data_IF_151966742235
#
_entry.id   IF_151966742235
#
_cell.length_a   1.000
_cell.length_b   1.000
_cell.length_c   1.000
_cell.angle_alpha   90.00
_cell.angle_beta   90.00
_cell.angle_gamma   90.00
#
_symmetry.space_group_name_H-M   'P 1'
#
loop_
_entity.id
_entity.type
_entity.pdbx_description
1 polymer ?
#
# COMPACT_ATOMS: atom_id res chain seq x y z
N UNK A 1 -6.04 -0.17 5.43
CA UNK A 1 -6.82 -1.18 4.92
C UNK A 1 -6.30 -1.85 3.33
N UNK A 2 -6.86 -3.57 3.26
CA UNK A 2 -6.06 -3.96 1.59
C UNK A 2 -7.81 -4.28 1.08
N UNK A 3 -7.96 -4.06 -0.46
CA UNK A 3 -9.40 -4.64 -0.36
C UNK A 3 -8.70 -5.29 -1.78
N UNK A 4 -9.13 -6.46 -1.53
CA UNK A 4 -8.92 -7.35 -2.92
C UNK A 4 -10.09 -7.15 -4.28
N UNK A 5 -9.55 -6.74 -5.33
CA UNK A 5 -10.56 -6.73 -6.14
C UNK A 5 -10.63 -7.52 -7.56
N UNK A 6 -9.57 -8.29 -7.07
CA UNK A 6 -9.24 -9.74 -8.10
C UNK A 6 -9.24 -10.90 -7.63
N UNK A 7 -10.81 -11.46 -8.14
CA UNK A 7 -10.91 -12.98 -7.59
C UNK A 7 -11.06 -14.00 -8.61
N UNK A 8 -10.01 -13.66 -9.54
CA UNK A 8 -10.12 -14.88 -11.13
C UNK A 8 -9.24 -16.12 -10.69
N UNK A 9 -8.52 -15.95 -9.89
CA UNK A 9 -7.32 -17.49 -9.33
C UNK A 9 -6.90 -17.11 -8.01
N UNK A 10 -7.52 -17.96 -7.47
CA UNK A 10 -7.03 -18.01 -5.55
C UNK A 10 -5.70 -18.91 -5.40
N UNK A 11 -5.30 -19.10 -6.25
CA UNK A 11 -3.50 -19.81 -6.67
C UNK A 11 -2.75 -18.80 -6.80
N UNK A 12 -2.79 -17.78 -7.70
CA UNK A 12 -2.59 -16.37 -7.86
C UNK A 12 -2.84 -15.70 -6.40
N UNK A 13 -3.24 -14.98 -5.89
CA UNK A 13 -4.13 -14.60 -4.77
C UNK A 13 -3.30 -15.11 -3.46
N UNK A 14 -3.13 -16.56 -3.23
CA UNK A 14 -2.28 -17.13 -2.20
C UNK A 14 -0.75 -16.76 -2.32
N UNK A 15 -0.46 -16.94 -3.17
CA UNK A 15 0.78 -17.02 -3.39
C UNK A 15 1.23 -15.57 -3.26
N UNK A 16 0.24 -14.29 -3.53
CA UNK A 16 0.52 -13.00 -3.47
C UNK A 16 0.61 -12.70 -2.15
N UNK A 17 0.26 -13.45 -0.99
CA UNK A 17 -0.37 -13.01 -0.09
C UNK A 17 0.47 -13.88 0.79
N UNK A 18 1.27 -15.21 0.25
CA UNK A 18 2.38 -15.65 0.72
C UNK A 18 3.74 -14.53 0.74
N UNK A 19 4.25 -14.26 -0.28
CA UNK A 19 4.95 -13.36 -0.68
C UNK A 19 4.71 -11.57 -0.12
N UNK A 20 3.65 -11.15 0.30
CA UNK A 20 4.18 -9.93 0.93
C UNK A 20 4.35 -9.47 1.97
N UNK A 21 4.09 -10.73 3.37
CA UNK A 21 4.86 -10.61 4.14
C UNK A 21 6.54 -10.61 3.96
N UNK A 22 7.37 -11.21 3.25
CA UNK A 22 8.73 -11.19 2.59
C UNK A 22 9.19 -9.93 2.26
N UNK A 23 8.36 -9.20 1.59
CA UNK A 23 8.72 -8.30 0.62
C UNK A 23 8.31 -7.03 1.82
N UNK A 24 7.54 -7.04 2.51
CA UNK A 24 7.57 -5.48 3.42
C UNK A 24 8.65 -5.95 4.84
N UNK A 25 8.99 -7.69 4.86
CA UNK A 25 10.06 -7.69 6.02
C UNK A 25 11.04 -7.14 5.43
N UNK A 26 11.89 -7.78 4.50
CA UNK A 26 13.01 -7.89 4.14
C UNK A 26 13.72 -6.05 3.85
N UNK A 27 12.60 -5.48 3.48
CA UNK A 27 12.99 -3.92 3.46
C UNK A 27 13.44 -3.13 5.18
N UNK A 28 12.70 -4.07 6.02
CA UNK A 28 12.41 -3.21 7.56
C UNK A 28 13.89 -4.50 8.25
N UNK A 29 14.42 -4.93 7.74
CA UNK A 29 15.89 -5.66 7.98
C UNK A 29 16.72 -5.22 6.83
N UNK A 30 16.95 -5.05 5.92
CA UNK A 30 17.53 -3.80 5.40
C UNK A 30 17.64 -2.59 5.63
N UNK A 31 16.67 -1.55 5.99
CA UNK A 31 16.93 -0.90 6.90
C UNK A 31 17.47 -0.60 8.77
N UNK A 32 17.16 -1.82 9.70
CA UNK A 32 17.69 -1.87 10.26
C UNK A 32 19.86 -1.96 10.59
N UNK A 33 19.88 -3.43 8.83
CA UNK A 33 21.28 -3.40 9.36
C UNK A 33 21.31 -1.86 8.36
N UNK A 34 21.36 -0.66 7.63
CA UNK A 34 21.51 0.40 7.74
C UNK A 34 22.09 1.21 8.89
N UNK A 35 21.00 0.98 9.88
CA UNK A 35 21.15 1.86 10.81
C UNK A 35 22.75 1.17 12.19
N UNK A 36 22.58 0.02 11.93
CA UNK A 36 23.48 -0.75 12.59
C UNK A 36 25.00 -0.46 12.18
N UNK A 37 25.20 -0.05 11.01
CA UNK A 37 26.26 0.45 10.16
C UNK A 37 26.49 1.24 11.08
N UNK A 38 25.92 2.42 11.28
CA UNK A 38 26.08 3.74 11.55
C UNK A 38 26.74 4.11 12.76
N UNK A 39 26.85 3.41 13.82
CA UNK A 39 27.29 3.49 14.92
C UNK A 39 25.97 3.77 15.93
N UNK A 40 25.16 3.40 15.67
CA UNK A 40 23.94 3.64 16.39
C UNK A 40 23.45 2.18 17.66
N UNK A 41 23.84 1.41 17.93
CA UNK A 41 23.64 0.41 18.46
C UNK A 41 21.97 0.52 18.96
N UNK A 42 20.99 0.19 18.21
CA UNK A 42 19.75 0.40 18.75
C UNK A 42 18.74 -0.52 18.57
N UNK A 43 18.94 -1.82 18.03
CA UNK A 43 18.20 -2.94 17.68
C UNK A 43 17.12 -3.06 18.76
N UNK A 44 16.24 -2.68 18.47
CA UNK A 44 14.64 -2.70 18.89
C UNK A 44 14.01 -1.97 18.32
N UNK A 45 13.83 -1.22 18.43
CA UNK A 45 12.93 -0.47 17.56
C UNK A 45 11.67 -0.61 16.33
N UNK A 46 12.51 -0.87 15.47
CA UNK A 46 12.04 -1.19 14.32
C UNK A 46 11.13 -2.68 14.03
N UNK A 47 12.05 -3.75 14.57
CA UNK A 47 11.52 -5.49 15.22
C UNK A 47 10.08 -5.09 15.59
N UNK A 48 9.67 -4.35 16.64
CA UNK A 48 8.60 -4.17 17.74
C UNK A 48 7.83 -3.27 17.04
N UNK A 49 7.21 -2.52 15.41
CA UNK A 49 6.97 -2.00 14.57
C UNK A 49 6.28 -2.82 13.40
N UNK A 50 7.23 -4.10 13.13
CA UNK A 50 6.87 -4.99 12.48
C UNK A 50 5.60 -5.63 12.69
N UNK A 51 5.96 -6.00 14.07
CA UNK A 51 4.56 -7.26 14.90
C UNK A 51 3.57 -6.69 15.16
N UNK A 52 3.86 -5.43 14.80
CA UNK A 52 2.16 -4.74 15.20
C UNK A 52 1.65 -3.65 14.02
N UNK A 53 2.36 -3.89 12.72
CA UNK A 53 1.42 -3.64 11.34
C UNK A 53 1.00 -4.64 11.06
N UNK A 54 -0.97 -4.30 11.50
CA UNK A 54 -1.89 -4.81 11.08
C UNK A 54 -2.07 -4.40 9.83
N UNK A 55 -1.95 -4.83 9.23
CA UNK A 55 -3.35 -4.81 8.11
C UNK A 55 -4.61 -5.67 7.70
N UNK A 56 -5.52 -4.90 7.80
CA UNK A 56 -6.81 -5.90 7.79
C UNK A 56 -6.77 -6.17 5.87
N UNK A 57 -7.35 -7.02 5.57
CA UNK A 57 -7.52 -7.25 4.30
C UNK A 57 -8.56 -7.45 4.51
N UNK A 58 -9.67 -7.00 3.40
CA UNK A 58 -11.44 -7.30 3.13
C UNK A 58 -10.79 -8.15 1.91
N UNK A 59 -11.43 -9.23 2.12
CA UNK A 59 -11.33 -10.51 0.97
C UNK A 59 -13.03 -10.68 0.85
N UNK A 60 -13.84 -9.86 0.27
CA UNK A 60 -15.07 -10.27 0.09
C UNK A 60 -15.81 -10.44 -1.02
N UNK A 61 -15.47 -11.53 -1.54
CA UNK A 61 -15.88 -11.79 -3.55
C UNK A 61 -17.16 -10.99 -3.67
N UNK A 62 -18.14 -11.19 -3.07
CA UNK A 62 -19.66 -10.96 -3.74
C UNK A 62 -19.71 -9.26 -3.57
N UNK A 63 -18.36 -8.48 -2.58
CA UNK A 63 -18.83 -7.26 -2.72
C UNK A 63 -18.09 -6.79 -3.67
N UNK A 64 -16.42 -7.33 -3.50
CA UNK A 64 -15.26 -6.73 -4.23
C UNK A 64 -15.46 -7.17 -5.32
N UNK A 65 -15.93 -8.62 -6.18
CA UNK A 65 -15.58 -8.58 -7.78
C UNK A 65 -15.45 -7.94 -8.34
N UNK A 66 -14.21 -7.69 -9.15
CA UNK A 66 -14.52 -6.73 -10.55
C UNK A 66 -14.50 -5.03 -10.20
N UNK A 67 -14.47 -4.76 -8.76
CA UNK A 67 -14.91 -3.44 -8.26
C UNK A 67 -13.63 -2.84 -8.86
N UNK A 68 -13.96 -1.54 -9.31
CA UNK A 68 -13.04 -0.68 -9.37
C UNK A 68 -12.59 0.52 -8.35
N UNK A 69 -11.80 1.49 -8.66
CA UNK A 69 -11.16 2.41 -7.51
C UNK A 69 -12.57 3.17 -6.66
N UNK A 70 -13.46 3.23 -7.46
CA UNK A 70 -14.66 4.19 -6.71
C UNK A 70 -15.77 3.53 -6.00
N UNK A 71 -15.52 1.83 -6.74
CA UNK A 71 -16.49 1.32 -5.40
C UNK A 71 -15.32 0.79 -4.15
N UNK A 72 -14.14 0.59 -4.18
CA UNK A 72 -13.16 0.89 -2.99
C UNK A 72 -12.91 1.63 -2.16
N UNK A 73 -13.48 3.02 -2.37
CA UNK A 73 -13.72 3.83 -1.91
C UNK A 73 -15.62 3.86 -1.43
N UNK A 74 -16.23 3.75 -1.72
CA UNK A 74 -17.56 3.47 -1.12
C UNK A 74 -17.49 1.80 -0.09
N UNK A 75 -16.61 1.17 -0.67
CA UNK A 75 -16.49 0.17 0.23
C UNK A 75 -15.95 0.70 1.80
N UNK A 76 -14.88 1.73 1.84
CA UNK A 76 -13.55 2.06 2.74
C UNK A 76 -14.73 2.88 4.03
N UNK A 77 -15.55 3.52 3.12
CA UNK A 77 -16.57 4.40 4.12
C UNK A 77 -17.78 4.23 4.42
N UNK A 78 -18.29 2.82 3.85
CA UNK A 78 -19.16 1.85 4.67
C UNK A 78 -18.41 0.76 5.49
N UNK A 79 -17.42 0.62 5.40
CA UNK A 79 -16.87 0.34 6.59
C UNK A 79 -16.61 1.07 7.73
N UNK A 80 -16.29 2.72 7.47
CA UNK A 80 -15.76 3.23 8.41
C UNK A 80 -17.14 3.65 9.27
N UNK A 81 -18.24 3.51 8.21
CA UNK A 81 -19.36 4.08 8.94
C UNK A 81 -20.12 2.84 10.16
N UNK A 82 -19.48 1.60 9.65
CA UNK A 82 -20.21 0.47 10.26
C UNK A 82 -19.64 0.02 11.58
N UNK A 83 -18.21 -0.19 11.68
CA UNK A 83 -17.19 -0.71 12.28
C UNK A 83 -16.36 0.65 13.07
N UNK A 84 -15.91 0.38 14.19
CA UNK A 84 -14.57 1.18 14.85
C UNK A 84 -13.27 0.41 13.91
N UNK A 85 -13.25 1.34 13.19
CA UNK A 85 -11.66 1.20 12.30
C UNK A 85 -10.92 1.43 13.28
N UNK A 86 -9.58 0.62 13.61
CA UNK A 86 -8.37 0.47 14.34
C UNK A 86 -7.74 2.00 13.90
N UNK A 87 -7.31 2.62 15.09
CA UNK A 87 -7.16 4.06 14.38
C UNK A 87 -6.13 4.52 13.68
N UNK A 88 -4.84 3.54 13.99
CA UNK A 88 -3.99 2.93 13.05
C UNK A 88 -4.88 2.44 11.33
N UNK A 89 -5.59 2.40 11.13
CA UNK A 89 -6.15 1.96 9.89
C UNK A 89 -7.03 3.04 9.45
N UNK A 90 -7.60 4.36 10.11
CA UNK A 90 -7.88 5.31 9.43
C UNK A 90 -6.93 6.24 9.40
N UNK A 91 -6.51 6.04 7.72
CA UNK A 91 -5.77 6.90 6.98
C UNK A 91 -6.83 7.53 5.69
N UNK A 92 -5.90 8.55 4.95
CA UNK A 92 -5.90 9.27 4.15
C UNK A 92 -6.30 8.13 3.09
N UNK A 93 -5.74 7.01 2.74
CA UNK A 93 -5.79 6.31 1.51
C UNK A 93 -5.59 4.77 2.12
N UNK A 94 -6.59 3.97 1.11
CA UNK A 94 -6.41 2.94 1.21
C UNK A 94 -5.59 1.75 0.04
N UNK A 95 -5.36 0.96 0.73
CA UNK A 95 -4.89 0.27 -0.56
C UNK A 95 -5.92 -0.91 -1.53
N UNK A 96 -5.68 -1.04 -2.40
CA UNK A 96 -6.17 -1.73 -3.39
C UNK A 96 -5.33 -3.17 -4.11
N UNK A 97 -5.36 -4.08 -4.38
CA UNK A 97 -5.24 -5.35 -4.94
C UNK A 97 -5.82 -5.92 -5.81
N UNK A 98 -5.46 -5.62 -7.41
CA UNK A 98 -6.33 -6.02 -8.84
C UNK A 98 -5.32 -6.81 -9.25
N UNK A 99 -5.68 -7.25 -10.19
CA UNK A 99 -5.22 -8.29 -11.13
C UNK A 99 -3.32 -7.98 -11.98
N UNK A 100 -3.20 -6.71 -11.62
CA UNK A 100 -2.05 -5.63 -11.91
C UNK A 100 -1.10 -5.71 -10.88
N UNK A 101 -1.83 -5.72 -9.56
CA UNK A 101 -1.09 -5.54 -8.54
C UNK A 101 -0.69 -7.69 -7.92
N UNK A 102 -1.42 -8.18 -8.35
CA UNK A 102 -1.03 -9.74 -8.19
C UNK A 102 0.46 -10.40 -9.04
N UNK A 103 -0.45 -10.04 -10.77
CA UNK A 103 1.07 -10.01 -11.34
C UNK A 103 2.02 -9.58 -11.19
N UNK A 104 2.26 -8.12 -10.48
CA UNK A 104 3.36 -7.54 -9.93
C UNK A 104 4.24 -8.20 -8.62
N UNK A 105 3.73 -9.07 -8.03
CA UNK A 105 4.32 -9.90 -7.18
C UNK A 105 4.37 -11.69 -8.16
N UNK A 106 3.52 -12.52 -8.45
CA UNK A 106 3.94 -13.96 -8.68
C UNK A 106 3.71 -14.27 -10.28
N UNK A 107 4.08 -13.03 -11.03
CA UNK A 107 4.28 -13.52 -12.69
C UNK A 107 6.27 -13.47 -12.20
N UNK A 108 6.68 -14.35 -13.41
CA UNK A 108 8.14 -14.74 -13.25
C UNK A 108 8.57 -13.06 -14.17
N UNK A 109 9.73 -12.56 -13.70
CA UNK A 109 10.21 -11.48 -14.14
C UNK A 109 11.32 -11.14 -13.76
N UNK A 110 12.17 -10.60 -14.46
CA UNK A 110 13.27 -10.67 -14.95
C UNK A 110 14.37 -9.42 -13.49
N UNK A 111 15.29 -9.34 -13.01
CA UNK A 111 15.87 -8.44 -12.35
C UNK A 111 15.68 -6.66 -12.95
N UNK A 112 16.06 -7.00 -13.68
CA UNK A 112 15.87 -5.67 -14.43
C UNK A 112 14.48 -4.81 -14.77
N UNK A 113 13.55 -6.20 -14.73
CA UNK A 113 11.95 -5.67 -14.91
C UNK A 113 11.48 -5.42 -13.94
N UNK A 114 11.90 -6.25 -12.62
CA UNK A 114 11.33 -5.54 -11.15
C UNK A 114 12.06 -4.42 -10.93
N UNK A 115 13.24 -3.85 -10.73
CA UNK A 115 14.08 -2.46 -10.65
C UNK A 115 13.23 -1.62 -11.39
N UNK A 116 13.30 -1.90 -12.91
CA UNK A 116 12.18 -0.96 -13.08
C UNK A 116 10.71 -0.22 -12.75
N UNK A 117 9.85 -1.10 -12.39
CA UNK A 117 8.76 -1.85 -11.71
C UNK A 117 8.88 -2.74 -10.40
N UNK A 118 8.77 -1.77 -9.34
CA UNK A 118 9.07 -3.13 -8.01
C UNK A 118 7.38 -3.59 -7.74
N UNK A 119 6.94 -4.96 -6.98
CA UNK A 119 6.04 -5.11 -6.99
C UNK A 119 5.48 -4.14 -6.05
N UNK A 120 3.99 -4.03 -6.35
CA UNK A 120 3.41 -2.52 -6.22
C UNK A 120 1.78 -2.78 -5.25
N UNK A 121 0.88 -1.99 -5.09
CA UNK A 121 -0.32 -1.64 -4.73
C UNK A 121 -0.76 -0.39 -5.22
N UNK A 122 -2.11 -0.60 -5.05
CA UNK A 122 -2.68 0.99 -5.56
C UNK A 122 -3.38 1.52 -4.01
N UNK A 123 -2.38 2.63 -3.82
CA UNK A 123 -2.74 3.18 -2.68
C UNK A 123 -4.41 4.33 -3.33
N UNK A 124 -5.21 3.96 -2.98
CA UNK A 124 -6.73 4.91 -3.28
C UNK A 124 -6.82 5.84 -2.47
N UNK A 125 -7.27 7.29 -2.74
CA UNK A 125 -7.77 8.35 -1.78
C UNK A 125 -9.36 8.18 -1.87
N UNK A 126 -9.45 7.85 -0.19
CA UNK A 126 -10.19 7.70 0.88
C UNK A 126 -11.38 8.95 0.87
N UNK A 127 -10.67 10.60 0.93
CA UNK A 127 -10.73 11.51 0.94
C UNK A 127 -12.51 11.68 0.67
N UNK A 128 -13.30 12.21 1.26
CA UNK A 128 -14.78 12.41 0.58
C UNK A 128 -14.08 13.69 -0.38
N UNK A 129 -15.01 13.53 -1.40
CA UNK A 129 -14.84 14.78 -2.82
C UNK A 129 -14.92 16.07 -2.23
N UNK A 130 -14.24 16.92 -2.51
CA UNK A 130 -13.84 18.20 -1.72
C UNK A 130 -14.65 19.11 -2.77
N UNK A 131 -15.49 20.08 -2.79
CA UNK A 131 -16.14 21.28 -3.29
C UNK A 131 -15.52 21.71 -3.52
N UNK A 132 -14.17 21.25 -4.41
CA UNK A 132 -12.66 22.87 -4.42
C UNK A 132 -11.37 22.45 -5.19
N UNK A 133 -11.20 22.45 -6.61
CA UNK A 133 -9.87 22.47 -6.45
C UNK A 133 -9.12 20.97 -6.38
N UNK A 134 -9.86 19.93 -6.60
CA UNK A 134 -8.83 19.36 -6.82
C UNK A 134 -8.07 18.78 -8.41
N UNK A 135 -7.02 19.68 -7.91
CA UNK A 135 -5.82 19.36 -9.42
C UNK A 135 -6.64 18.47 -10.62
N UNK A 136 -6.95 18.72 -11.60
CA UNK A 136 -7.40 17.71 -12.76
C UNK A 136 -6.82 17.06 -12.96
N UNK A 137 -5.48 16.87 -12.86
CA UNK A 137 -4.47 15.52 -12.67
C UNK A 137 -4.74 14.59 -11.98
N UNK A 138 -5.36 15.07 -10.95
CA UNK A 138 -5.33 13.68 -9.66
C UNK A 138 -6.16 12.72 -9.25
N UNK A 139 -5.66 11.98 -10.14
CA UNK A 139 -6.64 10.61 -10.44
C UNK A 139 -6.94 10.06 -9.10
N UNK A 140 -6.96 10.15 -8.32
CA UNK A 140 -7.33 9.95 -6.75
C UNK A 140 -6.66 8.27 -6.67
N UNK A 141 -5.65 7.98 -7.42
CA UNK A 141 -5.13 6.67 -7.21
C UNK A 141 -3.47 6.85 -7.53
N UNK A 142 -2.67 5.81 -7.38
CA UNK A 142 -1.27 5.99 -7.55
C UNK A 142 -0.53 4.47 -7.10
N UNK A 143 0.37 4.32 -7.53
CA UNK A 143 1.07 2.45 -7.36
C UNK A 143 2.30 2.92 -6.26
N UNK A 144 2.09 2.32 -4.87
CA UNK A 144 3.16 2.53 -4.27
C UNK A 144 3.86 0.77 -3.85
N UNK A 145 5.29 1.00 -3.95
CA UNK A 145 6.00 -0.42 -3.57
C UNK A 145 5.60 -1.18 -2.21
N UNK A 146 5.47 -1.96 -2.39
CA UNK A 146 5.28 -2.90 -0.85
C UNK A 146 6.19 -2.63 -0.15
N UNK A 147 7.64 -2.51 -0.65
CA UNK A 147 8.76 -2.67 0.84
C UNK A 147 8.23 -1.20 1.38
N UNK A 148 7.95 -0.27 0.48
CA UNK A 148 8.08 1.66 0.99
C UNK A 148 6.54 1.84 1.87
N UNK A 149 5.86 0.30 2.37
CA UNK A 149 4.55 0.83 2.81
C UNK A 149 4.59 1.22 4.32
N UNK A 150 5.68 0.42 5.19
CA UNK A 150 5.97 0.28 6.23
C UNK A 150 6.60 1.77 6.69
N UNK A 151 7.61 2.04 6.26
CA UNK A 151 9.07 2.88 6.81
C UNK A 151 8.93 4.32 5.86
N UNK A 152 7.88 4.07 4.72
CA UNK A 152 7.54 5.66 3.77
C UNK A 152 6.21 5.69 3.58
N UNK A 153 5.66 5.19 3.20
CA UNK A 153 4.13 5.81 2.66
C UNK A 153 3.13 5.60 3.77
N UNK A 154 2.78 4.77 5.04
CA UNK A 154 2.34 5.34 6.42
C UNK A 154 2.43 6.30 6.83
N UNK A 155 3.95 6.54 7.24
CA UNK A 155 4.43 8.09 7.68
C UNK A 155 4.19 9.05 7.02
N UNK A 156 4.68 8.83 5.66
CA UNK A 156 4.46 10.14 4.55
C UNK A 156 2.76 10.39 4.50
N UNK A 157 1.52 9.37 4.70
CA UNK A 157 0.42 9.82 5.20
C UNK A 157 0.03 10.69 6.17
N UNK A 158 0.59 10.59 6.99
CA UNK A 158 0.92 11.53 8.52
C UNK A 158 1.55 13.16 8.49
N UNK A 159 2.38 13.15 7.42
CA UNK A 159 3.21 14.06 7.17
C UNK A 159 2.41 15.36 6.25
N UNK A 160 2.07 14.84 5.25
CA UNK A 160 1.24 15.47 4.22
C UNK A 160 -0.15 15.96 4.43
N UNK A 161 -0.45 17.01 3.40
CA UNK A 161 -1.88 17.64 3.99
C UNK A 161 -3.04 16.72 3.29
N UNK A 162 -2.55 16.87 2.02
CA UNK A 162 -3.82 15.87 1.12
C UNK A 162 -2.61 14.45 0.36
N UNK A 163 -3.12 13.40 0.21
CA UNK A 163 -2.32 12.41 -0.97
C UNK A 163 -2.34 13.03 -2.08
N UNK A 164 -2.47 13.86 -2.99
CA UNK A 164 -2.02 14.64 -4.48
C UNK A 164 -1.22 15.22 -4.02
N UNK A 165 -0.39 15.22 -3.09
CA UNK A 165 0.88 15.96 -3.09
C UNK A 165 2.27 15.07 -2.81
N UNK A 166 2.03 13.37 -2.92
CA UNK A 166 2.26 12.71 -2.99
C UNK A 166 2.36 11.50 -4.27
N UNK A 167 1.25 12.00 -4.88
CA UNK A 167 1.42 11.60 -6.24
C UNK A 167 2.37 12.10 -7.36
N UNK A 168 3.06 13.21 -7.92
CA UNK A 168 4.14 13.40 -7.98
C UNK A 168 5.18 12.80 -8.15
N UNK A 169 5.46 12.30 -6.84
CA UNK A 169 6.40 11.17 -6.78
C UNK A 169 6.01 9.36 -7.13
N UNK A 170 5.13 9.48 -7.66
CA UNK A 170 4.79 7.75 -8.21
C UNK A 170 4.90 7.59 -10.04
N UNK A 171 6.15 8.10 -10.17
CA UNK A 171 6.07 7.58 -11.80
C UNK A 171 7.65 6.20 -11.69
N UNK A 172 7.34 5.47 -12.29
CA UNK A 172 5.92 4.58 -12.31
C UNK A 172 5.61 4.33 -11.08
N UNK A 173 5.97 4.12 -9.82
CA UNK A 173 5.41 3.44 -8.66
C UNK A 173 6.75 4.51 -7.49
N UNK A 174 5.63 4.88 -6.64
CA UNK A 174 5.94 5.56 -5.56
C UNK A 174 6.85 4.59 -4.65
N UNK A 175 7.85 5.07 -4.42
CA UNK A 175 8.63 4.25 -3.67
C UNK A 175 9.67 5.20 -2.41
N UNK A 176 9.41 6.32 -2.23
CA UNK A 176 9.63 7.44 -1.45
C UNK A 176 9.23 8.46 -1.78
N UNK A 177 9.45 9.88 -0.75
CA UNK A 177 8.87 11.09 -1.00
C UNK A 177 10.38 11.66 -1.60
N UNK A 178 11.50 11.55 -0.99
CA UNK A 178 13.06 12.28 -1.38
C UNK A 178 13.46 12.54 -2.56
N UNK A 179 13.11 11.45 -3.45
CA UNK A 179 13.38 11.74 -5.31
C UNK A 179 14.79 11.09 -5.13
#
# INVERSE_FOLDING_TARGET
MVFRTDFSDEGRWRSFVEQWDGLVGARIEAAAEEEEGEGTGSGSGLERVVDKVYMKIVDDEEAMRGKGVKDVVIAYQMWKEESDIEPGLDTKMCLMVDAECIASIVDVRTDDEKKAIPPFVKAVDVSPPTNGSVDDEYGGVFKVAISSLVLEFWPALRIFGHPSELAPFADPVWESADG
#
